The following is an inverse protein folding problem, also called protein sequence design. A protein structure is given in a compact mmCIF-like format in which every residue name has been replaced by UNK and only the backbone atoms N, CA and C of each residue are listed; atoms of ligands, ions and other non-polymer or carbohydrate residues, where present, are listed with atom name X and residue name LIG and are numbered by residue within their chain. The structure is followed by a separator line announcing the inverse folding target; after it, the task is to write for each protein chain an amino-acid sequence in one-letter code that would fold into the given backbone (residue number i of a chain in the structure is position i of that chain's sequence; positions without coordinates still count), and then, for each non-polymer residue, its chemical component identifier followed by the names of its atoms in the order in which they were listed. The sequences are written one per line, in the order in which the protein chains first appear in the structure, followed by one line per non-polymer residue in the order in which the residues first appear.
data_IF_185363419211
#
_entry.id   IF_185363419211
#
_cell.length_a   1.000
_cell.length_b   1.000
_cell.length_c   1.000
_cell.angle_alpha   90.00
_cell.angle_beta   90.00
_cell.angle_gamma   90.00
#
_symmetry.space_group_name_H-M   'P 1'
#
loop_
_entity.id
_entity.type
_entity.pdbx_description
1 polymer ?
#
# COMPACT_ATOMS: atom_id res chain seq x y z
N UNK A 1 -22.39 -6.46 0.76
CA UNK A 1 -21.41 -7.25 1.59
C UNK A 1 -19.85 -6.19 1.08
N UNK A 2 -19.59 -4.96 1.63
CA UNK A 2 -18.01 -4.40 1.49
C UNK A 2 -17.46 -5.24 2.33
N UNK A 3 -16.46 -5.56 2.81
CA UNK A 3 -15.45 -5.86 3.96
C UNK A 3 -15.31 -4.61 4.45
N UNK A 4 -15.64 -4.05 5.67
CA UNK A 4 -15.39 -3.16 6.71
C UNK A 4 -13.63 -3.14 5.93
N UNK A 5 -12.93 -2.19 5.51
CA UNK A 5 -11.91 -1.52 5.62
C UNK A 5 -11.12 -1.95 7.20
N UNK A 6 -10.69 -2.86 7.80
CA UNK A 6 -9.77 -3.66 8.63
C UNK A 6 -9.07 -2.17 8.94
N UNK A 7 -8.78 -1.48 9.90
CA UNK A 7 -7.95 -0.55 10.12
C UNK A 7 -6.52 -1.31 9.76
N UNK A 8 -5.91 -1.18 8.91
CA UNK A 8 -4.66 -1.66 8.28
C UNK A 8 -3.72 -1.55 9.45
N UNK A 9 -3.49 -2.51 10.20
CA UNK A 9 -2.53 -2.53 11.63
C UNK A 9 -1.32 -1.49 11.29
N UNK A 10 -1.45 -0.43 11.45
CA UNK A 10 -0.35 0.35 11.55
C UNK A 10 0.45 -0.17 12.52
N UNK A 11 1.59 -0.47 11.78
CA UNK A 11 3.29 -0.58 12.35
C UNK A 11 2.96 -1.27 13.76
N UNK A 12 2.68 -3.24 13.84
CA UNK A 12 2.85 -3.78 14.37
C UNK A 12 4.39 -3.83 14.60
N UNK A 13 4.52 -3.77 15.96
CA UNK A 13 6.09 -3.72 15.97
C UNK A 13 6.52 -5.06 15.98
N UNK A 14 7.63 -5.81 14.95
CA UNK A 14 8.27 -6.81 14.54
C UNK A 14 6.94 -7.68 13.71
N UNK A 15 6.16 -6.82 12.84
CA UNK A 15 5.33 -7.55 11.97
C UNK A 15 6.45 -7.86 10.69
N UNK A 16 7.13 -7.02 10.20
CA UNK A 16 8.07 -7.23 8.87
C UNK A 16 8.98 -8.57 9.16
N UNK A 17 9.57 -8.55 10.67
CA UNK A 17 10.83 -9.62 11.13
C UNK A 17 9.59 -10.58 11.31
N UNK A 18 8.76 -11.06 11.01
CA UNK A 18 7.54 -12.15 11.66
C UNK A 18 7.49 -12.70 9.59
N UNK A 19 6.94 -11.48 9.20
CA UNK A 19 6.92 -12.20 7.81
C UNK A 19 8.18 -12.74 6.96
N UNK A 20 9.20 -12.09 7.25
CA UNK A 20 10.66 -12.81 7.10
C UNK A 20 10.74 -13.92 7.30
N UNK A 21 10.58 -14.65 8.10
CA UNK A 21 10.42 -15.73 9.04
C UNK A 21 9.64 -16.98 8.58
N UNK A 22 8.37 -16.11 8.25
CA UNK A 22 7.58 -16.93 7.78
C UNK A 22 7.76 -17.18 6.03
N UNK A 23 8.83 -16.69 5.75
CA UNK A 23 8.76 -16.24 3.91
C UNK A 23 8.37 -15.47 3.31
N UNK A 24 7.38 -15.39 3.57
CA UNK A 24 6.91 -13.96 2.34
C UNK A 24 8.08 -13.08 1.85
N UNK A 25 7.91 -13.06 0.07
CA UNK A 25 8.52 -12.06 -0.04
C UNK A 25 8.47 -10.62 -0.49
N UNK A 26 6.73 -10.31 -0.56
CA UNK A 26 6.39 -9.11 -0.84
C UNK A 26 5.59 -8.72 0.74
N UNK A 27 5.05 -8.20 1.33
CA UNK A 27 3.70 -7.62 1.52
C UNK A 27 3.99 -5.88 1.50
N UNK A 28 2.62 -5.92 1.39
CA UNK A 28 2.03 -4.00 1.37
C UNK A 28 1.84 -3.71 3.02
N UNK A 29 2.64 -2.17 2.75
CA UNK A 29 2.22 -1.39 3.68
C UNK A 29 1.21 -0.63 3.71
N UNK A 30 0.83 -0.13 5.10
CA UNK A 30 0.09 1.44 4.83
C UNK A 30 0.26 2.44 4.27
N UNK A 31 1.26 2.66 3.57
CA UNK A 31 1.72 3.90 2.88
C UNK A 31 1.09 3.80 1.31
N UNK A 32 0.41 5.03 1.51
CA UNK A 32 0.41 5.56 -0.43
C UNK A 32 1.18 5.83 -1.17
N UNK A 33 1.49 5.23 -2.39
CA UNK A 33 2.86 5.54 -3.40
C UNK A 33 2.75 4.09 -4.33
N UNK A 34 3.90 4.29 -4.83
CA UNK A 34 4.07 3.76 -6.20
C UNK A 34 5.33 2.90 -5.74
N UNK A 35 5.43 1.56 -6.14
CA UNK A 35 6.65 0.65 -5.78
C UNK A 35 7.87 1.05 -6.55
N UNK A 36 8.95 1.36 -6.28
CA UNK A 36 10.06 1.16 -6.89
C UNK A 36 11.53 0.30 -5.93
N UNK A 37 12.48 0.36 -6.77
CA UNK A 37 13.46 -0.48 -5.93
C UNK A 37 14.01 -0.35 -4.55
N UNK A 38 13.86 0.90 -4.57
CA UNK A 38 14.07 1.38 -2.65
C UNK A 38 13.47 1.30 -1.91
N UNK A 39 12.18 0.62 -2.28
CA UNK A 39 10.87 0.45 -1.35
C UNK A 39 11.68 -1.16 -0.47
N UNK A 40 11.01 -1.40 0.88
CA UNK A 40 11.32 -2.65 1.86
C UNK A 40 10.34 -3.66 1.38
N UNK A 41 10.55 -4.49 0.67
CA UNK A 41 9.82 -5.63 -0.06
C UNK A 41 8.91 -6.23 1.09
N UNK A 42 9.05 -5.91 2.17
CA UNK A 42 7.93 -6.45 3.00
C UNK A 42 7.18 -5.32 3.82
N UNK A 43 7.43 -4.00 2.96
CA UNK A 43 6.98 -3.02 3.56
C UNK A 43 6.36 -2.32 2.12
N UNK A 44 5.54 -2.46 0.99
CA UNK A 44 5.52 -2.09 0.05
C UNK A 44 4.24 -0.86 -0.11
N UNK A 45 4.75 0.37 -0.73
CA UNK A 45 3.16 1.57 -0.70
C UNK A 45 2.61 0.64 -1.39
N UNK A 46 1.07 1.18 -1.85
CA UNK A 46 0.09 0.93 -2.47
C UNK A 46 -0.52 2.62 -2.85
N UNK A 47 -1.30 2.09 -3.93
CA UNK A 47 -2.53 2.82 -4.42
C UNK A 47 -3.74 2.75 -3.85
N UNK A 48 -4.43 3.35 -2.93
CA UNK A 48 -5.74 2.69 -2.31
C UNK A 48 -6.92 3.14 -3.70
N UNK A 49 -7.69 2.45 -3.82
CA UNK A 49 -9.04 2.71 -4.70
C UNK A 49 -10.17 2.61 -4.35
N UNK A 50 -10.87 3.41 -3.87
CA UNK A 50 -12.16 3.75 -2.90
C UNK A 50 -13.15 4.05 -3.75
N UNK A 51 -14.52 3.71 -3.09
CA UNK A 51 -15.25 4.48 -4.72
C UNK A 51 -16.10 6.11 -4.79
N UNK A 52 -14.68 6.67 -4.30
CA UNK A 52 -14.77 8.41 -4.70
C UNK A 52 -13.40 8.76 -5.72
N UNK A 53 -12.81 7.25 -5.48
CA UNK A 53 -11.61 7.29 -6.49
C UNK A 53 -12.18 6.78 -8.24
N UNK A 54 -12.59 5.05 -7.79
CA UNK A 54 -13.41 4.78 -8.94
C UNK A 54 -14.65 5.69 -9.52
N UNK A 55 -15.31 7.01 -9.26
CA UNK A 55 -15.82 7.34 -9.24
C UNK A 55 -15.57 8.45 -10.33
N UNK A 56 -14.04 8.99 -10.09
CA UNK A 56 -13.55 9.75 -11.10
C UNK A 56 -11.78 9.57 -10.61
N UNK A 57 -12.11 9.08 -12.27
CA UNK A 57 -10.73 8.10 -12.61
C UNK A 57 -9.60 9.27 -12.87
N UNK A 58 -9.46 10.49 -13.17
CA UNK A 58 -9.00 11.52 -13.00
C UNK A 58 -7.87 11.35 -11.80
N UNK A 59 -8.67 11.34 -10.53
CA UNK A 59 -8.05 11.40 -9.29
C UNK A 59 -7.13 10.12 -9.01
N UNK A 60 -7.73 9.23 -9.63
CA UNK A 60 -6.45 7.82 -9.84
C UNK A 60 -5.28 8.67 -10.76
N UNK A 61 -5.41 8.72 -11.65
CA UNK A 61 -4.11 9.51 -12.91
C UNK A 61 -3.41 10.28 -11.94
N UNK A 62 -4.22 11.55 -10.69
CA UNK A 62 -3.03 12.32 -10.02
C UNK A 62 -2.91 11.69 -9.36
N UNK A 63 -3.13 10.67 -8.38
CA UNK A 63 -2.03 10.05 -7.39
C UNK A 63 -1.33 9.17 -8.12
N UNK A 64 -1.38 8.52 -9.42
CA UNK A 64 -0.10 7.61 -10.16
C UNK A 64 1.18 8.94 -10.06
N UNK A 65 0.24 10.06 -10.88
CA UNK A 65 1.62 11.08 -11.10
C UNK A 65 2.37 11.45 -9.96
N UNK A 66 1.50 11.96 -8.81
CA UNK A 66 2.02 12.28 -7.86
C UNK A 66 2.81 11.39 -7.39
N UNK A 67 2.64 10.27 -7.14
CA UNK A 67 3.57 8.62 -6.88
C UNK A 67 4.58 8.86 -7.49
N UNK A 68 4.65 9.05 -8.94
CA UNK A 68 6.03 9.23 -9.88
C UNK A 68 6.97 10.28 -9.29
N UNK A 69 6.46 11.31 -8.57
CA UNK A 69 7.43 12.18 -8.63
C UNK A 69 8.07 11.90 -6.87
N UNK A 70 9.91 12.14 -6.85
CA UNK A 70 10.24 11.74 -6.02
C UNK A 70 10.24 12.85 -4.62
#
# INVERSE_FOLDING_TARGET
VFCQARTTPAAQPGLRAALGRLGYRFAFGARNGLVDTRCDPLDLPRIEVDAAIAARPGRLAWHIYRGARP
#
